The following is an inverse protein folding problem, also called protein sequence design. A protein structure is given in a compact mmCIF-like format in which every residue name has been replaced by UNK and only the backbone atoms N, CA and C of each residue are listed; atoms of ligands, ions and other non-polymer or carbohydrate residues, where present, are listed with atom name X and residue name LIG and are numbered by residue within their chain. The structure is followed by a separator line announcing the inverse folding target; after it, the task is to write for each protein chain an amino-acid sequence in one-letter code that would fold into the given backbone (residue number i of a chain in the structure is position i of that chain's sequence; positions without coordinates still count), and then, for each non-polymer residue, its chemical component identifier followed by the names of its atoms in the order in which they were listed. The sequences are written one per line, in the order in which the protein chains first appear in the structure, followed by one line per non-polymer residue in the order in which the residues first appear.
data_IF_611836761667
#
_entry.id   IF_611836761667
#
_cell.length_a   1.000
_cell.length_b   1.000
_cell.length_c   1.000
_cell.angle_alpha   90.00
_cell.angle_beta   90.00
_cell.angle_gamma   90.00
#
_symmetry.space_group_name_H-M   'P 1'
#
loop_
_entity.id
_entity.type
_entity.pdbx_description
1 polymer ?
#
# COMPACT_ATOMS: atom_id res chain seq x y z
N UNK A 1 1.32 16.39 0.44
CA UNK A 1 0.96 15.47 1.43
C UNK A 1 2.60 14.75 1.01
N UNK A 2 3.24 14.42 1.83
CA UNK A 2 4.30 14.05 1.98
C UNK A 2 4.71 12.40 2.36
N UNK A 3 4.94 11.51 1.31
CA UNK A 3 4.86 10.07 0.75
C UNK A 3 5.61 9.78 0.63
N UNK A 4 6.43 8.70 2.27
CA UNK A 4 7.52 7.54 1.96
C UNK A 4 8.06 7.62 0.57
N UNK A 5 9.47 7.34 0.11
CA UNK A 5 9.76 6.99 -1.10
C UNK A 5 9.51 6.00 -1.32
N UNK A 6 9.38 4.65 -0.81
CA UNK A 6 9.40 3.21 -1.16
C UNK A 6 7.87 3.01 -1.29
N UNK A 7 6.87 3.65 -0.90
CA UNK A 7 5.76 4.06 -1.09
C UNK A 7 4.93 4.33 -2.86
N UNK A 8 5.87 5.52 -3.12
CA UNK A 8 5.71 6.11 -4.22
C UNK A 8 6.25 5.07 -5.08
N UNK A 9 7.23 4.18 -4.99
CA UNK A 9 8.03 3.43 -5.72
C UNK A 9 6.81 2.11 -6.24
N UNK A 10 6.31 1.87 -5.09
CA UNK A 10 5.48 0.72 -4.90
C UNK A 10 4.19 1.27 -6.10
N UNK A 11 3.28 2.38 -5.61
CA UNK A 11 2.18 2.82 -6.27
C UNK A 11 2.17 2.81 -7.74
N UNK A 12 3.62 3.55 -8.05
CA UNK A 12 3.92 3.30 -9.13
C UNK A 12 3.84 2.04 -10.18
N UNK A 13 4.48 1.23 -9.58
CA UNK A 13 4.57 -0.19 -9.96
C UNK A 13 3.00 -0.76 -9.75
N UNK A 14 2.52 -0.46 -9.31
CA UNK A 14 0.89 -1.07 -9.11
C UNK A 14 0.36 -0.55 -10.07
N UNK A 15 0.07 0.65 -10.65
CA UNK A 15 -0.47 1.57 -11.79
C UNK A 15 -0.02 0.59 -13.34
N UNK A 16 1.77 0.58 -13.37
CA UNK A 16 2.06 0.21 -14.06
C UNK A 16 1.79 -1.45 -14.49
N UNK A 17 0.98 -2.34 -13.56
CA UNK A 17 0.68 -3.36 -13.33
C UNK A 17 2.16 -4.47 -13.02
N UNK A 18 3.11 -4.15 -12.98
CA UNK A 18 4.67 -4.34 -12.56
C UNK A 18 4.98 -4.27 -11.16
N UNK A 19 3.91 -4.95 -10.43
CA UNK A 19 4.54 -5.11 -8.79
C UNK A 19 4.72 -6.36 -9.17
N UNK A 20 5.79 -7.04 -8.37
CA UNK A 20 6.33 -8.14 -8.50
C UNK A 20 5.55 -9.38 -7.37
N UNK A 21 4.48 -9.05 -7.63
CA UNK A 21 3.22 -9.97 -7.30
C UNK A 21 3.03 -11.04 -8.29
N UNK A 22 3.02 -12.23 -8.50
CA UNK A 22 3.09 -13.52 -9.73
C UNK A 22 1.78 -12.89 -10.77
N UNK A 23 1.03 -11.88 -9.62
CA UNK A 23 0.21 -11.28 -10.77
C UNK A 23 0.28 -10.56 -12.31
N UNK A 24 1.44 -9.97 -12.25
CA UNK A 24 2.28 -9.20 -13.50
C UNK A 24 2.78 -10.06 -14.52
N UNK A 25 3.02 -11.54 -14.12
CA UNK A 25 3.68 -12.58 -15.00
C UNK A 25 2.53 -12.81 -15.53
N UNK A 26 1.40 -13.05 -14.71
CA UNK A 26 -0.13 -13.70 -15.62
C UNK A 26 -0.97 -12.48 -16.66
N UNK A 27 -0.61 -11.02 -16.05
CA UNK A 27 -0.66 -9.77 -17.17
C UNK A 27 -0.18 -9.72 -18.46
N UNK A 28 0.91 -10.60 -18.25
CA UNK A 28 1.48 -11.05 -19.92
C UNK A 28 1.45 -11.93 -20.41
N UNK A 29 0.33 -12.65 -20.38
CA UNK A 29 0.08 -13.64 -20.99
C UNK A 29 0.35 -14.96 -20.89
N UNK A 30 1.30 -15.25 -19.66
CA UNK A 30 1.62 -16.56 -19.20
C UNK A 30 0.01 -17.59 -18.29
N UNK A 31 -0.74 -18.18 -19.20
CA UNK A 31 -1.87 -19.15 -18.48
C UNK A 31 -1.21 -20.00 -17.59
N UNK A 32 -1.54 -19.43 -16.66
CA UNK A 32 -1.72 -19.90 -15.27
C UNK A 32 -2.82 -19.41 -14.38
N UNK A 33 -3.51 -20.24 -13.59
CA UNK A 33 -4.54 -19.76 -13.36
C UNK A 33 -4.17 -19.26 -11.70
N UNK A 34 -3.82 -17.88 -11.36
CA UNK A 34 -3.44 -18.33 -9.94
C UNK A 34 -4.51 -17.41 -9.27
N UNK A 35 -4.91 -18.32 -8.34
CA UNK A 35 -5.98 -18.02 -7.45
C UNK A 35 -5.54 -17.23 -5.95
N UNK A 36 -6.21 -16.50 -5.59
CA UNK A 36 -5.65 -16.35 -3.97
C UNK A 36 -5.10 -17.20 -3.49
N UNK A 37 -4.09 -16.96 -3.02
CA UNK A 37 -3.37 -18.61 -2.24
C UNK A 37 -3.76 -18.63 -0.39
N UNK A 38 -5.51 -17.43 -0.65
CA UNK A 38 -6.07 -17.65 0.72
C UNK A 38 -7.62 -18.17 0.61
N UNK A 39 -7.80 -18.25 -0.64
CA UNK A 39 -9.41 -18.47 -0.88
C UNK A 39 -9.08 -19.60 -2.26
N UNK A 40 -8.00 -19.83 -3.23
CA UNK A 40 -8.01 -20.40 -4.10
C UNK A 40 -9.24 -20.01 -5.17
N UNK A 41 -9.20 -18.70 -5.31
CA UNK A 41 -10.54 -18.19 -6.46
C UNK A 41 -9.68 -17.46 -7.24
N UNK A 42 -9.83 -17.18 -8.62
CA UNK A 42 -9.61 -16.38 -9.40
C UNK A 42 -9.15 -15.16 -9.11
N UNK A 43 -7.96 -14.76 -9.37
CA UNK A 43 -7.36 -13.15 -9.27
C UNK A 43 -7.77 -12.74 -10.34
N UNK A 44 -9.04 -11.31 -10.46
CA UNK A 44 -9.82 -11.00 -11.48
C UNK A 44 -8.70 -9.31 -12.21
N UNK A 45 -8.01 -8.81 -11.10
CA UNK A 45 -7.70 -7.88 -11.36
C UNK A 45 -6.74 -7.45 -9.99
N UNK A 46 -5.49 -6.37 -10.13
CA UNK A 46 -4.67 -5.83 -9.11
C UNK A 46 -5.50 -5.72 -8.06
N UNK A 47 -6.33 -4.35 -8.31
CA UNK A 47 -7.42 -3.88 -7.28
C UNK A 47 -7.99 -5.65 -5.95
N UNK A 48 -8.16 -6.53 -6.79
CA UNK A 48 -8.94 -7.45 -6.34
C UNK A 48 -7.80 -8.51 -5.37
N UNK A 49 -7.00 -8.26 -5.68
CA UNK A 49 -4.89 -8.80 -4.78
C UNK A 49 -5.16 -8.00 -3.78
N UNK A 50 -4.82 -6.58 -4.24
CA UNK A 50 -4.58 -5.77 -2.60
C UNK A 50 -5.45 -4.85 -2.50
N UNK A 51 -7.36 -5.24 -2.59
CA UNK A 51 -8.07 -4.76 -1.40
C UNK A 51 -9.31 -5.18 -1.19
N UNK A 52 -9.32 -6.27 -2.26
CA UNK A 52 -10.89 -6.86 -2.87
C UNK A 52 -10.76 -8.24 -1.77
N UNK A 53 -9.58 -8.55 -1.92
CA UNK A 53 -9.28 -10.31 -0.92
C UNK A 53 -10.31 -9.89 0.33
N UNK A 54 -11.32 -10.64 0.73
CA UNK A 54 -12.25 -10.67 2.33
C UNK A 54 -11.29 -10.74 3.47
N UNK A 55 -9.96 -11.49 3.42
CA UNK A 55 -8.92 -11.60 4.80
C UNK A 55 -8.42 -10.33 4.95
N UNK A 56 -7.54 -9.66 3.58
CA UNK A 56 -7.71 -7.77 3.76
C UNK A 56 -8.69 -7.33 4.58
N UNK A 57 -9.59 -7.45 4.05
CA UNK A 57 -11.01 -6.55 5.00
C UNK A 57 -10.88 -6.95 5.83
N UNK A 58 -10.73 -7.76 6.72
CA UNK A 58 -10.37 -8.50 8.16
C UNK A 58 -9.07 -7.20 8.73
N UNK A 59 -8.17 -7.18 8.01
CA UNK A 59 -7.05 -6.46 8.50
C UNK A 59 -7.24 -5.36 8.86
N UNK A 60 -7.95 -4.51 7.44
CA UNK A 60 -8.48 -3.26 7.56
C UNK A 60 -9.60 -2.68 8.27
N UNK A 61 -10.49 -3.75 9.37
CA UNK A 61 -11.41 -3.17 9.92
C UNK A 61 -11.57 -2.99 11.04
N UNK A 62 -10.07 -2.24 11.29
CA UNK A 62 -9.60 -1.42 12.44
C UNK A 62 -9.30 -0.06 11.89
N UNK A 63 -9.19 0.25 10.80
CA UNK A 63 -8.81 1.85 9.90
C UNK A 63 -10.30 2.69 9.75
N UNK A 64 -10.16 3.46 11.00
CA UNK A 64 -11.49 4.84 11.24
C UNK A 64 -12.53 4.91 9.80
N UNK A 65 -11.27 4.83 8.40
CA UNK A 65 -11.72 5.63 7.41
C UNK A 65 -12.50 4.42 6.62
N UNK A 66 -12.61 3.33 6.91
CA UNK A 66 -13.04 2.33 5.89
C UNK A 66 -14.58 2.38 5.38
N UNK A 67 -15.46 3.07 6.68
CA UNK A 67 -17.24 3.58 6.08
C UNK A 67 -16.66 4.41 5.14
N UNK A 68 -15.45 5.20 4.90
CA UNK A 68 -15.65 6.28 3.82
C UNK A 68 -15.25 6.00 2.60
N UNK A 69 -15.06 4.61 2.24
CA UNK A 69 -13.77 4.00 0.78
C UNK A 69 -15.00 3.42 0.41
N UNK A 70 -15.53 3.72 -0.54
CA UNK A 70 -16.69 2.91 -1.35
C UNK A 70 -15.47 2.57 -2.94
N UNK A 71 -15.74 0.63 -2.87
CA UNK A 71 -14.73 0.67 -4.52
C UNK A 71 -16.10 -0.25 -4.81
N UNK A 72 -15.71 -1.03 -6.05
CA UNK A 72 -16.79 -1.86 -6.58
C UNK A 72 -15.84 -2.96 -7.14
N UNK A 73 -16.25 -4.26 -8.09
CA UNK A 73 -15.60 -5.85 -8.28
C UNK A 73 -14.91 -4.97 -9.71
N UNK A 74 -14.30 -5.05 -10.55
CA UNK A 74 -13.78 -4.92 -11.71
C UNK A 74 -13.05 -3.17 -11.66
N UNK A 75 -13.37 -2.14 -10.93
CA UNK A 75 -12.75 -0.96 -10.70
C UNK A 75 -11.14 -1.17 -10.89
N UNK A 76 -10.59 -0.06 -11.70
CA UNK A 76 -9.29 0.09 -11.81
C UNK A 76 -8.74 0.44 -10.84
N UNK A 77 -7.43 0.13 -10.55
CA UNK A 77 -6.73 0.82 -9.32
C UNK A 77 -6.10 2.09 -9.01
N UNK A 78 -6.08 2.80 -10.01
CA UNK A 78 -5.95 3.93 -10.22
C UNK A 78 -7.62 4.80 -9.57
N UNK A 79 -8.32 4.45 -10.42
CA UNK A 79 -9.71 5.05 -10.15
C UNK A 79 -10.09 4.58 -8.07
N UNK A 80 -9.96 3.58 -8.33
CA UNK A 80 -9.74 3.44 -6.74
C UNK A 80 -9.11 4.61 -5.63
N UNK A 81 -7.81 4.76 -6.30
CA UNK A 81 -7.14 5.31 -5.33
C UNK A 81 -7.50 6.98 -5.52
N UNK A 82 -7.95 7.22 -6.58
CA UNK A 82 -8.63 8.74 -6.99
C UNK A 82 -10.11 8.92 -6.54
N UNK A 83 -10.83 8.10 -6.02
CA UNK A 83 -11.70 7.71 -4.95
C UNK A 83 -11.47 7.63 -3.39
N UNK A 84 -10.88 7.30 -2.99
CA UNK A 84 -9.83 7.46 -2.02
C UNK A 84 -9.58 8.80 -1.35
N UNK A 85 -8.64 9.66 -2.36
CA UNK A 85 -7.60 10.86 -2.23
C UNK A 85 -9.22 11.96 -2.01
N UNK A 86 -10.45 11.44 -2.89
CA UNK A 86 -11.42 12.55 -2.57
C UNK A 86 -12.23 12.77 -1.54
N UNK A 87 -12.47 11.39 -0.37
CA UNK A 87 -13.19 10.65 0.67
C UNK A 87 -12.72 11.05 1.84
N UNK A 88 -11.24 10.89 1.81
CA UNK A 88 -10.24 10.83 2.83
C UNK A 88 -9.48 12.24 3.05
N UNK A 89 -8.92 12.13 4.49
CA UNK A 89 -8.10 13.84 4.73
C UNK A 89 -6.43 13.04 4.02
N UNK A 90 -5.88 13.62 4.74
CA UNK A 90 -4.16 14.00 4.25
C UNK A 90 -3.61 12.21 5.01
N UNK A 91 -3.99 12.36 6.38
CA UNK A 91 -3.80 11.93 7.81
C UNK A 91 -4.37 10.04 7.24
N UNK A 92 -5.37 9.83 6.75
CA UNK A 92 -5.94 8.64 6.03
C UNK A 92 -5.41 8.21 5.16
N UNK A 93 -5.70 8.74 4.11
CA UNK A 93 -5.05 8.78 2.83
C UNK A 93 -3.68 7.84 2.89
N UNK A 94 -3.21 8.92 4.03
CA UNK A 94 -1.16 8.12 3.71
C UNK A 94 -1.43 7.05 4.22
N UNK A 95 -2.12 6.87 5.57
CA UNK A 95 -2.24 5.81 6.12
C UNK A 95 -3.01 4.63 5.55
N UNK A 96 -3.72 4.77 4.69
CA UNK A 96 -4.48 3.72 3.78
C UNK A 96 -3.51 3.28 2.52
N UNK A 97 -2.34 4.31 2.46
CA UNK A 97 -1.32 4.37 1.72
C UNK A 97 -0.24 3.03 2.15
N UNK A 98 0.03 3.25 3.39
CA UNK A 98 1.09 2.50 3.89
C UNK A 98 0.51 1.02 4.67
N UNK A 99 -0.56 1.21 4.65
CA UNK A 99 -1.44 -0.22 4.75
C UNK A 99 -1.27 -1.14 3.49
N UNK A 100 -1.59 -0.55 2.46
CA UNK A 100 -1.93 -1.44 0.94
C UNK A 100 -0.60 -1.75 0.88
N UNK A 101 0.29 -1.00 1.10
CA UNK A 101 1.77 -1.15 0.41
C UNK A 101 2.54 -2.28 1.60
N UNK A 102 1.86 -2.50 2.91
CA UNK A 102 2.31 -3.55 3.77
C UNK A 102 1.35 -4.84 3.68
N UNK A 103 0.79 -4.48 3.29
CA UNK A 103 -0.75 -5.95 2.49
C UNK A 103 0.19 -6.30 1.10
N UNK A 104 0.73 -5.96 0.35
CA UNK A 104 1.24 -6.19 -1.13
C UNK A 104 3.05 -6.81 -0.39
N UNK A 105 2.95 -6.23 0.10
CA UNK A 105 4.91 -7.20 0.53
C UNK A 105 4.38 -8.44 1.54
N UNK A 106 3.40 -8.40 2.62
CA UNK A 106 3.41 -9.66 3.19
C UNK A 106 2.74 -10.64 2.27
N UNK A 107 1.31 -10.24 1.55
CA UNK A 107 1.06 -11.44 0.49
C UNK A 107 1.99 -12.02 -0.75
N UNK A 108 2.92 -10.64 -0.87
CA UNK A 108 4.08 -10.96 -2.20
C UNK A 108 5.12 -11.87 -1.34
N UNK A 109 5.72 -11.97 -0.13
CA UNK A 109 6.32 -12.57 0.64
C UNK A 109 5.88 -13.88 1.15
N UNK A 110 4.61 -14.12 1.19
CA UNK A 110 3.54 -15.32 1.56
C UNK A 110 3.58 -16.23 0.51
N UNK A 111 3.34 -15.50 -1.32
CA UNK A 111 3.89 -16.19 -1.94
C UNK A 111 4.56 -16.83 -2.64
N UNK A 112 6.26 -16.36 -1.92
CA UNK A 112 7.42 -16.81 -2.03
C UNK A 112 7.50 -17.51 -1.40
N UNK A 113 7.20 -17.74 0.20
CA UNK A 113 7.99 -18.89 1.14
C UNK A 113 6.27 -19.37 1.39
N UNK A 114 6.03 -20.65 1.38
CA UNK A 114 5.00 -20.96 1.69
C UNK A 114 4.80 -21.78 3.29
N UNK A 115 4.97 -20.53 4.10
CA UNK A 115 5.00 -20.69 5.32
C UNK A 115 3.67 -19.23 6.27
N UNK A 116 2.92 -19.89 6.46
CA UNK A 116 2.54 -19.36 7.87
C UNK A 116 1.54 -18.22 7.48
N UNK A 117 -0.11 -18.11 7.63
CA UNK A 117 -0.88 -16.51 8.00
C UNK A 117 -0.09 -15.88 9.16
N UNK A 118 1.32 -15.58 9.38
CA UNK A 118 1.43 -15.02 10.26
C UNK A 118 1.66 -13.51 9.98
N UNK A 119 1.82 -12.31 10.33
CA UNK A 119 2.12 -10.89 10.67
C UNK A 119 1.00 -9.95 10.21
N UNK A 120 -0.57 -10.42 9.82
CA UNK A 120 -1.05 -9.11 9.44
C UNK A 120 -1.82 -8.63 10.52
N UNK A 121 -2.05 -9.38 11.59
CA UNK A 121 -2.48 -8.35 12.92
C UNK A 121 -2.04 -7.26 13.39
N UNK A 122 -1.11 -7.18 13.08
CA UNK A 122 0.49 -6.21 13.36
C UNK A 122 0.57 -5.44 12.01
N UNK A 123 -0.02 -5.45 10.85
CA UNK A 123 -0.21 -4.48 9.83
C UNK A 123 -0.81 -3.06 10.48
N UNK A 124 -2.05 -2.62 10.65
CA UNK A 124 -2.46 -1.75 11.14
C UNK A 124 -2.02 -1.15 12.58
N UNK A 125 -1.31 -2.06 13.54
CA UNK A 125 -0.86 -0.31 14.21
C UNK A 125 0.89 -0.65 14.10
N UNK A 126 1.52 -1.30 13.53
CA UNK A 126 2.47 -0.81 12.98
C UNK A 126 2.65 0.03 12.05
N UNK A 127 1.61 0.19 11.01
CA UNK A 127 1.35 1.17 9.90
C UNK A 127 0.98 2.64 10.88
N UNK A 128 0.46 3.06 11.82
CA UNK A 128 0.19 3.70 12.64
C UNK A 128 1.40 4.37 13.55
N UNK A 129 2.25 3.38 14.19
CA UNK A 129 3.54 3.49 14.79
C UNK A 129 4.48 4.24 13.80
N UNK A 130 4.57 3.60 12.45
CA UNK A 130 5.31 4.14 11.07
C UNK A 130 5.26 5.44 10.94
N UNK A 131 3.66 5.75 10.55
CA UNK A 131 3.36 6.99 10.09
C UNK A 131 3.56 7.94 11.27
N UNK A 132 3.79 7.62 12.38
CA UNK A 132 3.68 8.73 13.90
C UNK A 132 5.13 9.16 13.46
N UNK A 133 6.06 8.10 13.85
CA UNK A 133 7.54 8.85 13.57
C UNK A 133 7.93 9.12 12.33
N UNK A 134 7.37 8.71 10.98
CA UNK A 134 7.64 9.51 9.97
C UNK A 134 7.06 11.24 9.84
N UNK A 135 5.79 11.30 10.47
CA UNK A 135 5.91 12.70 10.74
C UNK A 135 6.24 13.37 11.55
N UNK A 136 6.78 12.75 12.71
CA UNK A 136 7.73 13.41 13.50
C UNK A 136 9.16 13.57 12.88
N UNK A 137 9.85 12.77 11.92
CA UNK A 137 10.92 12.95 11.44
C UNK A 137 10.73 14.20 10.39
N UNK A 138 9.93 14.11 9.77
CA UNK A 138 9.87 15.58 8.51
C UNK A 138 9.44 16.64 9.34
N UNK A 139 8.53 17.09 10.27
CA UNK A 139 8.37 18.25 11.29
C UNK A 139 9.83 18.90 11.51
N UNK A 140 10.68 18.20 11.91
CA UNK A 140 12.02 18.89 12.43
C UNK A 140 12.74 18.99 11.12
N UNK A 141 12.20 18.19 10.31
CA UNK A 141 13.27 18.57 8.52
C UNK A 141 12.44 19.77 8.22
N UNK A 142 10.89 20.53 8.46
CA UNK A 142 10.46 20.93 7.98
C UNK A 142 11.13 22.50 8.72
N UNK A 143 11.39 22.22 9.83
CA UNK A 143 12.01 23.36 11.34
C UNK A 143 13.13 23.70 11.06
N UNK A 144 14.14 22.64 10.44
CA UNK A 144 15.61 23.31 9.92
C UNK A 144 15.98 24.21 8.37
N UNK A 145 15.22 25.68 9.34
CA UNK A 145 16.08 26.31 7.47
C UNK A 145 17.79 25.72 7.75
N UNK A 146 17.84 25.51 5.96
CA UNK A 146 19.53 25.67 5.54
C UNK A 146 19.57 27.08 5.89
N UNK A 147 20.43 27.14 6.78
CA UNK A 147 21.55 28.24 6.40
C UNK A 147 22.78 27.72 5.84
N UNK A 148 23.17 28.07 4.25
CA UNK A 148 24.04 27.87 3.56
C UNK A 148 25.32 28.68 4.06
N UNK A 149 25.84 28.42 5.09
CA UNK A 149 27.20 28.83 5.70
C UNK A 149 28.51 28.37 4.59
N UNK A 150 28.24 28.37 3.07
CA UNK A 150 29.58 28.53 2.51
C UNK A 150 29.55 29.53 2.50
N UNK A 151 31.11 29.82 3.77
CA UNK A 151 31.69 30.45 3.78
C UNK A 151 33.34 30.01 2.99
N UNK A 152 32.97 30.99 1.76
CA UNK A 152 34.49 31.54 1.03
C UNK A 152 35.52 31.63 1.62
N UNK A 153 36.46 30.47 2.24
CA UNK A 153 38.35 30.86 2.40
C UNK A 153 38.77 31.90 1.25
N UNK A 154 38.90 33.17 1.48
CA UNK A 154 40.01 34.29 1.01
C UNK A 154 41.05 33.70 0.32
#
# INVERSE_FOLDING_TARGET
MNIPAKIKIFYWQAYRHCLPLKMSLIAQKVPREIACPVYHKKLKTVLHGLWGCKWLKEVRADCSFMSRINWVDGMHFLDFILSCYRCLDKDDMLLLLIVVFLEGLVFTQQMVHSQGNQGFELVVPWAMGFLKEFKKANKVRDGVAFTNDYEVVK
#
